data_IF_929339942400
#
_entry.id   IF_929339942400
#
_cell.length_a   1.000
_cell.length_b   1.000
_cell.length_c   1.000
_cell.angle_alpha   90.00
_cell.angle_beta   90.00
_cell.angle_gamma   90.00
#
_symmetry.space_group_name_H-M   'P 1'
#
loop_
_entity.id
_entity.type
_entity.pdbx_description
1 polymer ?
#
# COMPACT_ATOMS: atom_id res chain seq x y z
N UNK A 1 -6.01 7.93 -1.82
CA UNK A 1 -5.73 6.93 -0.92
C UNK A 1 -4.83 5.80 -1.80
N UNK A 2 -3.54 5.52 -0.92
CA UNK A 2 -2.51 4.25 -1.74
C UNK A 2 -2.49 3.87 -0.64
N UNK A 3 -2.43 2.04 -0.85
CA UNK A 3 -2.37 0.91 0.28
C UNK A 3 -1.00 -0.22 -0.52
N UNK A 4 -0.72 -0.54 0.87
CA UNK A 4 0.63 -1.78 0.66
C UNK A 4 -0.28 -2.83 -0.23
N UNK A 5 -1.12 -3.70 0.90
CA UNK A 5 -2.60 -4.40 0.22
C UNK A 5 -3.43 -3.66 -0.21
N UNK A 6 -4.82 -4.19 -1.06
CA UNK A 6 -5.47 -3.94 -0.64
C UNK A 6 -6.90 -4.65 0.17
N UNK A 7 -6.09 -6.05 0.25
CA UNK A 7 -6.61 -6.93 0.89
C UNK A 7 -6.60 -7.02 2.64
N UNK A 8 -5.16 -6.64 2.84
CA UNK A 8 -5.11 -6.29 4.39
C UNK A 8 -5.48 -4.74 4.59
N UNK A 9 -5.26 -3.95 3.88
CA UNK A 9 -5.40 -2.37 4.47
C UNK A 9 -7.12 -2.67 4.71
N UNK A 10 -8.08 -2.90 3.52
CA UNK A 10 -9.36 -3.55 3.99
C UNK A 10 -10.03 -3.83 4.65
N UNK A 11 -9.03 -4.61 5.84
CA UNK A 11 -9.36 -5.32 6.71
C UNK A 11 -9.06 -5.28 8.31
N UNK A 12 -7.55 -4.78 8.42
CA UNK A 12 -6.70 -4.41 9.65
C UNK A 12 -6.58 -3.45 9.72
N UNK A 13 -6.48 -2.66 8.63
CA UNK A 13 -6.43 -0.65 8.90
C UNK A 13 -7.43 -0.01 9.44
N UNK A 14 -7.57 0.10 10.60
CA UNK A 14 -8.89 1.02 11.24
C UNK A 14 -8.86 2.29 10.64
N UNK A 15 -8.25 2.90 10.15
CA UNK A 15 -8.35 4.45 9.26
C UNK A 15 -8.82 4.10 8.24
N UNK A 16 -8.74 2.94 7.79
CA UNK A 16 -9.11 2.06 6.26
C UNK A 16 -11.02 1.95 6.34
N UNK A 17 -11.03 0.75 6.93
CA UNK A 17 -11.81 -0.15 8.00
C UNK A 17 -13.08 0.73 8.31
N UNK A 18 -12.53 1.82 9.20
CA UNK A 18 -13.84 2.59 9.67
C UNK A 18 -14.13 3.57 8.73
N UNK A 19 -13.59 4.38 8.04
CA UNK A 19 -13.68 5.23 7.22
C UNK A 19 -14.63 4.27 5.89
N UNK A 20 -14.22 3.62 5.54
CA UNK A 20 -15.32 2.50 4.50
C UNK A 20 -16.30 2.42 4.89
N UNK A 21 -16.56 1.67 6.43
CA UNK A 21 -17.78 1.34 7.06
C UNK A 21 -18.68 2.74 7.28
N UNK A 22 -18.24 3.71 7.41
CA UNK A 22 -18.71 4.71 7.64
C UNK A 22 -19.36 5.17 6.04
N UNK A 23 -19.32 4.65 5.47
CA UNK A 23 -19.11 5.57 3.50
C UNK A 23 -18.10 7.14 3.58
N UNK A 24 -17.53 7.32 4.33
CA UNK A 24 -16.79 8.59 4.27
C UNK A 24 -15.56 8.25 3.43
N UNK A 25 -15.18 7.43 3.25
CA UNK A 25 -14.41 6.60 2.35
C UNK A 25 -15.19 5.54 1.41
N UNK A 26 -14.97 5.77 -0.26
CA UNK A 26 -15.25 4.71 -0.87
C UNK A 26 -14.28 3.89 -1.30
N UNK A 27 -14.79 2.44 -1.44
CA UNK A 27 -13.70 1.57 -2.37
C UNK A 27 -12.98 2.24 -3.25
N UNK A 28 -13.53 2.85 -4.47
CA UNK A 28 -12.85 3.30 -5.52
C UNK A 28 -11.55 4.73 -5.39
N UNK A 29 -11.77 4.92 -3.87
CA UNK A 29 -10.69 6.09 -3.33
C UNK A 29 -9.92 5.95 -2.81
N UNK A 30 -9.48 4.30 -3.05
CA UNK A 30 -8.25 3.80 -2.83
C UNK A 30 -7.85 3.42 -4.32
N UNK A 31 -6.82 4.51 -4.82
CA UNK A 31 -6.45 4.43 -6.22
C UNK A 31 -5.18 3.04 -6.53
N UNK A 32 -5.05 2.95 -5.83
CA UNK A 32 -3.40 2.02 -5.93
C UNK A 32 -3.26 0.95 -4.86
N UNK A 33 -2.56 -0.11 -4.71
CA UNK A 33 -1.80 -0.81 -4.29
C UNK A 33 -0.21 -0.75 -4.33
N UNK A 34 0.60 -1.10 -3.49
CA UNK A 34 2.13 -1.18 -3.62
C UNK A 34 2.51 -1.64 -5.09
N UNK A 35 2.14 -3.27 -5.52
CA UNK A 35 2.14 -3.93 -6.11
C UNK A 35 2.13 -2.68 -7.89
N UNK A 36 0.75 -2.12 -7.59
CA UNK A 36 0.09 -1.59 -9.09
C UNK A 36 1.08 -0.23 -8.92
N UNK A 37 1.51 0.20 -7.94
CA UNK A 37 2.45 1.79 -8.15
C UNK A 37 4.09 1.55 -8.37
N UNK A 38 4.68 -0.09 -8.04
CA UNK A 38 5.95 -0.23 -8.49
C UNK A 38 6.22 -0.54 -10.00
N UNK A 39 4.92 -1.16 -10.06
CA UNK A 39 4.75 -1.06 -11.75
C UNK A 39 4.75 -0.41 -12.57
N UNK A 40 4.31 0.87 -11.97
CA UNK A 40 3.81 2.07 -13.19
C UNK A 40 2.18 1.59 -13.67
N UNK A 41 1.62 0.60 -13.28
CA UNK A 41 0.43 0.71 -13.28
C UNK A 41 -0.78 1.38 -13.20
N UNK A 42 -0.53 2.27 -12.54
CA UNK A 42 -1.31 3.18 -11.21
C UNK A 42 -0.62 4.34 -11.28
N UNK A 43 -0.63 5.94 -11.68
CA UNK A 43 -0.32 6.77 -11.30
C UNK A 43 -0.13 7.18 -10.23
N UNK A 44 1.07 7.62 -9.34
CA UNK A 44 1.73 7.71 -8.08
C UNK A 44 0.87 9.41 -8.12
N UNK A 45 1.67 10.17 -7.00
CA UNK A 45 1.15 11.61 -7.19
C UNK A 45 1.40 12.67 -8.17
N UNK A 46 0.64 12.41 -8.48
CA UNK A 46 0.02 13.70 -10.25
C UNK A 46 0.35 15.84 -10.01
N UNK A 47 0.59 16.10 -8.99
CA UNK A 47 1.38 17.60 -8.57
C UNK A 47 1.10 17.97 -7.29
N UNK A 48 1.56 19.20 -6.94
CA UNK A 48 1.92 19.93 -5.61
C UNK A 48 0.95 19.93 -5.10
N UNK A 49 -0.43 20.14 -5.43
CA UNK A 49 -1.89 20.31 -4.54
C UNK A 49 -2.13 19.53 -3.88
N UNK A 50 -1.60 18.01 -4.57
CA UNK A 50 -2.38 16.91 -4.38
C UNK A 50 -1.72 16.41 -2.25
N UNK A 51 -2.98 16.13 -1.55
CA UNK A 51 -2.56 15.69 -0.50
C UNK A 51 -2.72 14.11 -0.68
N UNK A 52 -1.76 13.23 -0.50
CA UNK A 52 -1.44 11.88 -0.81
C UNK A 52 -1.28 10.88 0.68
N UNK A 53 -1.81 10.14 0.87
CA UNK A 53 -2.00 8.98 1.84
C UNK A 53 -1.14 7.80 0.90
N UNK A 54 -0.16 7.20 1.75
CA UNK A 54 0.02 5.82 1.78
C UNK A 54 0.06 5.16 3.39
N UNK A 55 -1.17 3.89 3.18
CA UNK A 55 -1.40 3.37 4.69
C UNK A 55 -0.81 1.76 4.47
N UNK A 56 -0.36 1.83 5.25
CA UNK A 56 0.35 0.05 5.38
C UNK A 56 0.02 -0.95 6.43
N UNK A 57 -0.38 -1.61 6.15
CA UNK A 57 -0.56 -2.66 7.56
C UNK A 57 0.69 -3.84 7.55
N UNK A 58 1.20 -3.70 6.76
CA UNK A 58 2.32 -4.73 6.67
C UNK A 58 2.27 -5.77 6.06
N UNK A 59 2.81 -6.53 5.22
CA UNK A 59 2.83 -7.76 4.13
C UNK A 59 4.23 -8.74 4.39
N UNK A 60 4.04 -9.99 4.32
CA UNK A 60 4.92 -10.88 4.57
C UNK A 60 6.27 -11.12 3.41
N UNK A 61 5.64 -10.30 1.89
CA UNK A 61 6.28 -10.31 1.09
C UNK A 61 7.32 -8.96 1.61
N UNK A 62 7.35 -8.15 1.85
CA UNK A 62 8.42 -7.10 2.24
C UNK A 62 9.30 -7.70 2.57
N UNK A 63 8.89 -8.97 4.18
CA UNK A 63 10.03 -9.37 5.16
C UNK A 63 10.65 -10.34 4.10
N UNK A 64 10.24 -11.35 3.18
CA UNK A 64 10.92 -12.16 2.70
C UNK A 64 11.56 -11.47 1.50
N UNK A 65 11.65 -10.40 0.93
CA UNK A 65 12.40 -9.79 -0.04
C UNK A 65 13.49 -9.15 0.73
N UNK A 66 13.17 -8.13 1.86
CA UNK A 66 14.30 -7.63 2.75
C UNK A 66 15.21 -9.02 2.88
N UNK A 67 15.05 -9.95 3.45
CA UNK A 67 15.53 -11.23 3.78
C UNK A 67 15.94 -12.04 2.63
N UNK A 68 15.70 -12.20 1.39
CA UNK A 68 16.44 -12.44 0.49
C UNK A 68 17.67 -11.62 0.56
N UNK A 69 17.38 -10.39 0.34
CA UNK A 69 18.04 -8.88 -0.03
C UNK A 69 19.45 -9.15 0.72
N UNK A 70 19.06 -9.07 2.14
CA UNK A 70 20.40 -9.50 3.04
C UNK A 70 21.33 -10.86 2.55
N UNK A 71 20.21 -11.76 3.13
CA UNK A 71 20.76 -13.42 2.41
C UNK A 71 22.09 -13.23 1.71
N UNK A 72 21.07 -12.56 0.13
CA UNK A 72 22.43 -12.27 -1.25
C UNK A 72 23.19 -11.72 -0.85
N UNK A 73 23.30 -10.39 -0.02
CA UNK A 73 24.91 -9.60 0.15
C UNK A 73 25.19 -10.24 0.77
N UNK A 74 25.42 -11.39 1.92
CA UNK A 74 26.12 -11.89 2.58
C UNK A 74 27.06 -13.30 1.93
N UNK A 75 25.96 -13.73 1.60
CA UNK A 75 26.26 -14.98 0.72
C UNK A 75 27.40 -14.57 -0.68
N UNK A 76 28.69 -14.73 0.06
CA UNK A 76 29.73 -14.22 -0.96
C UNK A 76 29.38 -15.52 -2.42
#
# INVERSE_FOLDING_TARGET
>A
VYVDTRSGATKEAGDIVQPLASGVLKPDAIIADLHELARGEKAGRQGDGEITLFKSVGAALEDLAAGIAVYKALKR
#
